data_IF_509157221114
#
_entry.id   IF_509157221114
#
_cell.length_a   1.000
_cell.length_b   1.000
_cell.length_c   1.000
_cell.angle_alpha   90.00
_cell.angle_beta   90.00
_cell.angle_gamma   90.00
#
_symmetry.space_group_name_H-M   'P 1'
#
loop_
_entity.id
_entity.type
_entity.pdbx_description
1 polymer ?
#
# COMPACT_ATOMS: atom_id res chain seq x y z
N UNK A 1 -14.20 -10.26 37.78
CA UNK A 1 -14.93 -9.38 37.80
C UNK A 1 -15.06 -8.47 36.38
N UNK A 2 -15.35 -9.17 35.27
CA UNK A 2 -15.26 -8.86 34.07
C UNK A 2 -16.21 -6.88 33.66
N UNK A 3 -16.13 -6.08 33.85
CA UNK A 3 -16.51 -4.55 33.67
C UNK A 3 -17.22 -4.89 32.11
N UNK A 4 -18.42 -4.38 32.40
CA UNK A 4 -19.26 -4.75 30.87
C UNK A 4 -18.91 -3.34 30.61
N UNK A 5 -18.89 -3.37 29.68
CA UNK A 5 -18.63 -1.93 28.33
C UNK A 5 -19.60 -1.32 28.28
N UNK A 6 -20.43 -0.23 28.55
CA UNK A 6 -21.60 0.52 28.52
C UNK A 6 -21.90 0.40 27.04
N UNK A 7 -22.99 -0.10 26.42
CA UNK A 7 -23.42 -0.40 25.27
C UNK A 7 -24.06 1.29 24.81
N UNK A 8 -23.27 1.89 23.80
CA UNK A 8 -23.35 2.77 23.77
C UNK A 8 -25.27 2.93 22.82
N UNK A 9 -26.17 3.55 23.27
CA UNK A 9 -27.50 3.56 22.86
C UNK A 9 -27.47 4.47 21.15
N UNK A 10 -28.19 4.29 20.79
CA UNK A 10 -28.50 4.63 19.29
C UNK A 10 -28.36 5.64 19.65
N UNK A 11 -27.49 7.17 18.97
CA UNK A 11 -27.99 8.15 18.97
C UNK A 11 -28.97 8.73 17.35
N UNK A 12 -30.36 9.33 18.22
CA UNK A 12 -31.39 9.77 17.78
C UNK A 12 -30.97 10.17 15.62
N UNK A 13 -31.91 9.82 15.03
CA UNK A 13 -31.27 9.60 13.81
C UNK A 13 -31.23 11.35 13.15
N UNK A 14 -30.28 12.10 13.07
CA UNK A 14 -30.34 13.38 12.05
C UNK A 14 -31.11 12.71 10.84
N UNK A 15 -31.42 13.82 10.39
CA UNK A 15 -32.54 13.81 9.31
C UNK A 15 -31.36 14.63 7.80
N UNK A 16 -30.79 15.21 8.79
CA UNK A 16 -29.50 16.03 7.29
C UNK A 16 -28.60 15.15 6.78
N UNK A 17 -28.88 13.83 7.15
CA UNK A 17 -27.47 12.98 6.58
C UNK A 17 -28.07 11.72 6.44
N UNK A 18 -27.39 11.21 4.83
CA UNK A 18 -27.79 10.21 4.29
C UNK A 18 -27.16 9.12 5.43
N UNK A 19 -28.13 7.81 5.65
CA UNK A 19 -27.62 6.90 6.81
C UNK A 19 -27.79 5.69 5.53
N UNK A 20 -26.56 4.68 5.87
CA UNK A 20 -26.07 3.97 5.13
C UNK A 20 -25.21 2.57 6.12
N UNK A 21 -25.49 0.76 5.31
CA UNK A 21 -25.19 -0.01 6.47
C UNK A 21 -23.22 0.02 5.70
N UNK A 22 -22.17 -0.34 6.43
CA UNK A 22 -21.28 -0.68 6.07
C UNK A 22 -21.25 -2.15 5.50
N UNK A 23 -21.19 -2.35 4.16
CA UNK A 23 -20.82 -3.63 3.50
C UNK A 23 -19.45 -3.68 3.16
N UNK A 24 -19.26 -5.13 3.17
CA UNK A 24 -17.92 -5.94 2.47
C UNK A 24 -18.26 -6.18 1.03
N UNK A 25 -17.41 -5.57 0.01
CA UNK A 25 -17.32 -6.40 -1.23
C UNK A 25 -16.46 -6.88 -1.58
N UNK A 26 -16.94 -8.04 -2.26
CA UNK A 26 -15.65 -8.61 -3.88
C UNK A 26 -14.75 -9.40 -2.21
N UNK A 27 -13.79 -10.02 -3.55
CA UNK A 27 -13.13 -10.70 -2.70
C UNK A 27 -11.77 -10.06 -2.31
N UNK A 28 -11.12 -9.02 -2.53
CA UNK A 28 -10.42 -8.01 -2.00
C UNK A 28 -10.86 -6.80 -0.45
N UNK A 29 -12.45 -7.29 -0.50
CA UNK A 29 -13.17 -6.81 0.96
C UNK A 29 -12.66 -5.56 0.62
N UNK A 30 -12.74 -4.35 -0.13
CA UNK A 30 -13.23 -3.16 -0.44
C UNK A 30 -14.53 -2.83 0.92
N UNK A 31 -14.47 -2.31 1.62
CA UNK A 31 -15.48 -2.05 2.53
C UNK A 31 -16.31 -0.93 1.58
N UNK A 32 -17.82 -0.42 1.55
CA UNK A 32 -18.23 0.47 1.19
C UNK A 32 -19.67 1.04 1.41
N UNK A 33 -19.75 1.78 1.57
CA UNK A 33 -21.31 2.76 2.67
C UNK A 33 -22.56 1.96 1.46
N UNK A 34 -23.27 1.23 1.93
CA UNK A 34 -24.81 0.55 1.27
C UNK A 34 -25.62 1.39 1.34
N UNK A 35 -26.33 2.65 0.94
CA UNK A 35 -26.86 3.48 0.77
C UNK A 35 -28.46 2.76 0.61
N UNK A 36 -29.28 3.03 1.15
CA UNK A 36 -30.58 2.53 1.29
C UNK A 36 -31.81 3.53 1.86
N UNK A 37 -33.05 3.65 0.77
CA UNK A 37 -34.08 3.66 1.37
C UNK A 37 -35.19 3.20 1.92
N UNK A 38 -35.08 1.92 2.12
CA UNK A 38 -35.72 0.92 3.03
C UNK A 38 -35.25 -0.33 4.11
N UNK A 39 -35.25 0.18 4.92
CA UNK A 39 -34.71 -0.89 6.27
C UNK A 39 -33.83 -0.83 7.10
N UNK A 40 -33.60 -1.95 8.16
CA UNK A 40 -32.14 -1.29 8.90
C UNK A 40 -32.33 -2.98 8.38
N UNK A 41 -30.47 -2.84 7.89
CA UNK A 41 -29.31 -4.26 7.55
C UNK A 41 -28.82 -4.70 8.64
N UNK A 42 -29.16 -5.99 8.63
CA UNK A 42 -28.45 -6.68 10.27
C UNK A 42 -27.20 -6.59 9.69
N UNK A 43 -26.03 -6.99 10.02
CA UNK A 43 -24.61 -7.45 10.24
C UNK A 43 -24.34 -9.13 10.11
N UNK A 44 -23.91 -9.12 9.53
CA UNK A 44 -23.71 -10.49 8.14
C UNK A 44 -24.92 -10.87 7.61
N UNK A 45 -25.67 -10.22 7.18
CA UNK A 45 -26.26 -9.98 6.27
C UNK A 45 -25.86 -10.04 4.98
N UNK A 46 -26.46 -11.07 3.86
CA UNK A 46 -25.84 -10.86 2.50
C UNK A 46 -26.81 -10.30 1.16
N UNK A 47 -26.18 -8.99 0.78
CA UNK A 47 -26.79 -8.06 0.00
C UNK A 47 -26.50 -7.99 -1.80
N UNK A 48 -27.10 -7.85 -2.40
CA UNK A 48 -26.92 -7.78 -3.52
C UNK A 48 -27.05 -6.02 -4.01
N UNK A 49 -25.47 -5.37 -4.73
CA UNK A 49 -25.04 -4.24 -4.34
C UNK A 49 -25.00 -4.04 -5.76
N UNK A 50 -25.41 -3.22 -6.61
CA UNK A 50 -24.86 -2.15 -8.05
C UNK A 50 -23.54 -1.34 -7.84
N UNK A 51 -22.28 -2.19 -8.74
CA UNK A 51 -21.06 -1.43 -8.84
C UNK A 51 -20.92 -0.90 -10.23
N UNK A 52 -20.01 0.38 -10.42
CA UNK A 52 -19.42 0.26 -11.56
C UNK A 52 -19.15 -0.60 -12.21
N UNK A 53 -18.90 -2.44 -11.72
CA UNK A 53 -18.05 -3.00 -12.53
C UNK A 53 -19.22 -4.49 -12.62
N UNK A 54 -20.58 -3.98 -12.11
CA UNK A 54 -21.93 -4.81 -12.28
C UNK A 54 -22.46 -4.94 -10.96
N UNK A 55 -23.57 -5.84 -10.95
CA UNK A 55 -24.12 -6.58 -9.29
C UNK A 55 -22.54 -7.60 -8.94
N UNK A 56 -22.97 -7.05 -7.42
CA UNK A 56 -21.91 -7.74 -6.70
C UNK A 56 -22.64 -8.37 -5.43
N UNK A 57 -22.32 -9.74 -4.53
CA UNK A 57 -22.81 -10.08 -3.68
C UNK A 57 -21.64 -9.15 -2.47
N UNK A 58 -22.28 -8.85 -1.73
CA UNK A 58 -21.59 -8.05 -0.38
C UNK A 58 -22.54 -8.19 1.07
N UNK A 59 -21.33 -8.26 1.78
CA UNK A 59 -21.86 -8.75 3.28
C UNK A 59 -21.93 -7.39 3.77
N UNK A 60 -23.12 -7.24 4.52
CA UNK A 60 -22.88 -6.11 6.18
C UNK A 60 -21.98 -6.74 6.79
N UNK A 61 -21.47 -5.49 7.82
CA UNK A 61 -19.91 -5.59 8.61
C UNK A 61 -21.16 -4.67 9.77
N UNK A 62 -21.40 -3.41 9.86
CA UNK A 62 -21.86 -2.95 10.51
C UNK A 62 -23.37 -2.06 10.20
N UNK A 63 -24.47 -1.95 11.31
CA UNK A 63 -25.42 -1.44 11.16
C UNK A 63 -25.94 -0.14 10.42
N UNK A 64 -26.47 0.27 10.27
CA UNK A 64 -27.19 1.69 9.51
C UNK A 64 -26.61 2.85 10.45
N UNK A 65 -25.48 3.45 9.86
CA UNK A 65 -24.98 4.49 10.54
C UNK A 65 -24.92 6.19 9.34
N UNK A 66 -24.59 7.18 9.88
CA UNK A 66 -24.60 8.12 9.14
C UNK A 66 -23.25 7.90 8.59
N UNK A 67 -23.70 8.07 7.22
CA UNK A 67 -22.45 7.98 6.19
C UNK A 67 -21.35 9.06 5.95
N UNK A 68 -20.47 8.76 6.05
CA UNK A 68 -19.06 10.11 6.40
C UNK A 68 -18.97 10.76 4.79
N UNK A 69 -18.91 12.43 5.02
CA UNK A 69 -18.60 12.65 4.25
C UNK A 69 -17.60 12.46 2.73
N UNK A 70 -17.62 11.85 1.79
CA UNK A 70 -16.54 11.61 0.53
C UNK A 70 -16.45 10.33 0.71
N UNK A 71 -16.85 9.48 1.30
CA UNK A 71 -16.89 7.67 1.29
C UNK A 71 -17.22 7.18 0.16
N UNK A 72 -17.00 5.93 0.06
CA UNK A 72 -17.60 5.22 -1.19
C UNK A 72 -18.97 4.33 -1.01
N UNK A 73 -19.78 5.11 -1.82
CA UNK A 73 -21.20 4.09 -2.04
C UNK A 73 -21.32 3.29 -3.09
N UNK A 74 -22.31 2.30 -2.77
CA UNK A 74 -22.79 1.41 -3.45
C UNK A 74 -24.36 1.34 -3.62
N UNK A 75 -24.94 1.36 -4.34
CA UNK A 75 -26.27 1.19 -4.58
C UNK A 75 -26.95 -0.25 -3.98
N UNK A 76 -27.93 -0.44 -2.99
CA UNK A 76 -28.44 -1.61 -2.46
C UNK A 76 -29.71 -2.15 -4.00
N UNK A 77 -29.59 -3.17 -4.19
CA UNK A 77 -30.10 -3.71 -4.73
C UNK A 77 -31.58 -4.20 -4.35
N UNK A 78 -31.16 -5.62 -4.01
CA UNK A 78 -31.92 -6.48 -2.69
C UNK A 78 -31.23 -7.23 -1.95
N UNK A 79 -31.92 -8.35 -0.93
CA UNK A 79 -31.13 -9.15 0.21
C UNK A 79 -30.96 -10.14 -1.10
N UNK A 80 -30.10 -10.66 -0.77
CA UNK A 80 -29.67 -11.99 -1.49
C UNK A 80 -30.67 -13.66 -0.91
N UNK A 81 -30.59 -14.08 -1.40
CA UNK A 81 -31.68 -15.62 -1.91
C UNK A 81 -30.75 -16.56 -1.54
N UNK A 82 -31.40 -17.57 -1.17
CA UNK A 82 -30.50 -19.19 -1.18
C UNK A 82 -30.31 -19.74 -2.76
N UNK A 83 -30.71 -19.37 -3.37
CA UNK A 83 -29.88 -19.14 -5.38
C UNK A 83 -29.01 -18.42 -5.57
N UNK A 84 -28.95 -17.36 -4.62
CA UNK A 84 -27.39 -16.46 -5.08
C UNK A 84 -26.31 -16.99 -4.43
N UNK A 85 -26.71 -17.76 -3.62
CA UNK A 85 -25.27 -18.67 -2.91
C UNK A 85 -25.18 -19.74 -3.64
N UNK A 86 -25.94 -20.72 -4.14
CA UNK A 86 -25.40 -21.28 -4.99
C UNK A 86 -25.15 -20.49 -6.59
N UNK A 87 -25.22 -19.73 -6.98
CA UNK A 87 -24.70 -18.70 -8.01
C UNK A 87 -23.08 -18.33 -7.61
N UNK A 88 -23.08 -17.63 -6.53
CA UNK A 88 -21.81 -17.41 -5.60
C UNK A 88 -20.79 -18.89 -5.77
N UNK A 89 -21.28 -19.45 -5.22
CA UNK A 89 -20.33 -20.93 -5.32
C UNK A 89 -19.88 -21.59 -6.99
N UNK A 90 -20.67 -21.42 -7.57
CA UNK A 90 -20.82 -21.87 -9.22
C UNK A 90 -19.42 -20.66 -9.70
N UNK A 91 -19.68 -19.17 -8.88
CA UNK A 91 -18.34 -18.33 -9.45
C UNK A 91 -17.44 -18.68 -9.09
N UNK A 92 -17.17 -18.85 -7.62
CA UNK A 92 -16.40 -19.37 -7.19
C UNK A 92 -15.22 -20.52 -7.87
N UNK A 93 -15.71 -21.39 -8.40
CA UNK A 93 -15.23 -22.65 -9.33
C UNK A 93 -14.96 -21.96 -10.52
N UNK A 94 -15.11 -20.70 -10.86
CA UNK A 94 -15.15 -20.15 -12.34
C UNK A 94 -14.09 -19.36 -12.22
N UNK A 95 -14.18 -18.77 -11.14
CA UNK A 95 -12.95 -17.46 -10.83
C UNK A 95 -11.40 -18.72 -10.52
N UNK A 96 -11.90 -20.02 -9.95
CA UNK A 96 -10.47 -20.47 -10.05
C UNK A 96 -9.89 -21.24 -11.16
N UNK A 97 -11.03 -20.83 -11.92
CA UNK A 97 -10.36 -22.00 -13.42
C UNK A 97 -10.23 -20.56 -14.33
N UNK A 98 -10.35 -19.65 -13.95
CA UNK A 98 -10.31 -18.08 -14.66
C UNK A 98 -8.64 -17.82 -14.30
N UNK A 99 -8.36 -17.64 -13.06
CA UNK A 99 -7.46 -17.44 -12.26
C UNK A 99 -5.95 -18.28 -12.82
N UNK A 100 -6.21 -19.83 -12.88
CA UNK A 100 -5.07 -20.70 -13.69
C UNK A 100 -5.05 -20.33 -15.24
N UNK A 101 -5.98 -20.02 -15.66
CA UNK A 101 -5.52 -19.88 -17.19
C UNK A 101 -5.02 -18.99 -17.33
N UNK A 102 -5.58 -17.81 -16.68
CA UNK A 102 -5.12 -16.01 -17.02
C UNK A 102 -3.34 -16.02 -16.70
N UNK A 103 -3.00 -16.93 -15.30
CA UNK A 103 -1.52 -17.01 -14.98
C UNK A 103 -0.68 -18.01 -15.74
N UNK A 104 -1.14 -19.15 -16.55
CA UNK A 104 -0.84 -19.86 -17.93
C UNK A 104 -0.60 -18.86 -18.88
N UNK A 105 -1.56 -17.79 -19.29
CA UNK A 105 -1.04 -17.02 -20.21
C UNK A 105 -0.47 -16.07 -19.91
N UNK A 106 -0.39 -15.45 -18.79
CA UNK A 106 0.45 -14.26 -18.70
C UNK A 106 1.79 -15.09 -18.61
N UNK A 107 2.43 -16.13 -18.08
CA UNK A 107 3.79 -16.86 -18.56
C UNK A 107 4.28 -16.99 -19.44
N UNK A 108 2.97 -17.33 -20.64
CA UNK A 108 3.24 -17.71 -22.26
C UNK A 108 3.92 -16.53 -22.94
N UNK A 109 3.10 -15.20 -22.48
CA UNK A 109 3.40 -13.77 -22.69
C UNK A 109 4.34 -13.25 -22.23
N UNK A 110 5.34 -13.93 -20.98
CA UNK A 110 6.46 -13.47 -20.56
C UNK A 110 6.06 -11.54 -19.70
N UNK A 111 4.80 -11.92 -19.11
CA UNK A 111 4.78 -10.25 -19.02
C UNK A 111 5.39 -10.43 -17.28
N UNK A 112 6.05 -9.37 -16.79
CA UNK A 112 6.31 -9.42 -15.81
C UNK A 112 5.06 -8.56 -14.66
N UNK A 113 4.12 -9.66 -14.32
CA UNK A 113 3.27 -9.48 -13.53
C UNK A 113 2.53 -10.27 -12.39
N UNK A 114 1.82 -10.35 -11.74
CA UNK A 114 1.63 -11.43 -10.70
C UNK A 114 0.20 -11.17 -10.24
N UNK A 115 -1.02 -12.10 -11.12
CA UNK A 115 -2.26 -12.18 -10.93
C UNK A 115 -2.39 -13.18 -9.47
N UNK A 116 -2.68 -11.90 -8.76
CA UNK A 116 -3.76 -12.73 -7.40
C UNK A 116 -4.77 -12.99 -7.26
N UNK A 117 -6.04 -12.45 -8.10
CA UNK A 117 -7.12 -13.70 -8.16
C UNK A 117 -7.82 -13.00 -8.97
N UNK A 118 -8.90 -13.41 -9.54
CA UNK A 118 -9.83 -13.22 -10.51
C UNK A 118 -11.28 -13.18 -10.22
N UNK A 119 -12.20 -11.94 -10.33
CA UNK A 119 -13.53 -12.02 -9.61
C UNK A 119 -14.37 -12.27 -10.52
N UNK A 120 -15.67 -12.98 -10.85
CA UNK A 120 -16.52 -12.44 -11.62
C UNK A 120 -18.39 -11.48 -11.12
N UNK A 121 -18.46 -10.34 -11.52
CA UNK A 121 -19.49 -10.48 -11.29
C UNK A 121 -20.93 -11.29 -10.80
N UNK A 122 -21.83 -10.77 -10.24
CA UNK A 122 -22.99 -11.53 -10.34
C UNK A 122 -24.05 -11.90 -10.80
N UNK A 123 -24.00 -11.30 -12.08
CA UNK A 123 -24.68 -11.36 -13.25
C UNK A 123 -23.69 -12.42 -14.11
N UNK A 124 -22.39 -12.37 -14.26
CA UNK A 124 -21.80 -13.16 -14.58
C UNK A 124 -21.28 -12.41 -16.47
N UNK A 125 -21.00 -11.42 -16.74
CA UNK A 125 -20.87 -10.77 -17.93
C UNK A 125 -19.57 -10.13 -17.97
N UNK A 126 -18.98 -9.57 -16.61
CA UNK A 126 -17.70 -9.05 -16.03
C UNK A 126 -16.75 -9.98 -15.44
N UNK A 127 -15.42 -9.50 -15.94
CA UNK A 127 -14.42 -10.76 -14.90
C UNK A 127 -13.36 -9.58 -14.59
N UNK A 128 -13.21 -9.68 -13.01
CA UNK A 128 -11.94 -8.24 -13.09
C UNK A 128 -10.65 -9.28 -12.68
N UNK A 129 -9.72 -9.12 -13.17
CA UNK A 129 -8.58 -9.88 -13.10
C UNK A 129 -7.75 -8.95 -11.97
N UNK A 130 -7.25 -9.00 -10.54
CA UNK A 130 -6.51 -8.29 -9.90
C UNK A 130 -5.05 -8.43 -9.63
N UNK A 131 -3.95 -7.97 -10.14
CA UNK A 131 -2.80 -7.97 -10.15
C UNK A 131 -1.67 -7.17 -9.67
N UNK A 132 -0.51 -7.20 -9.35
CA UNK A 132 0.32 -6.55 -9.01
C UNK A 132 1.33 -6.45 -10.18
N UNK A 133 2.54 -5.29 -10.15
CA UNK A 133 3.50 -5.19 -11.12
C UNK A 133 4.30 -3.69 -10.46
N UNK A 134 6.06 -4.08 -10.75
CA UNK A 134 6.60 -2.63 -10.52
C UNK A 134 6.18 -1.37 -11.76
N UNK A 135 6.08 -2.14 -13.03
CA UNK A 135 6.22 -1.25 -13.96
C UNK A 135 4.80 -1.07 -14.84
N UNK A 136 4.43 -0.76 -15.41
CA UNK A 136 3.68 -0.53 -16.03
C UNK A 136 4.03 -1.80 -17.62
N UNK A 137 2.42 -2.29 -17.63
CA UNK A 137 2.42 -3.33 -18.42
C UNK A 137 1.68 -3.46 -19.33
N UNK A 138 1.91 -3.90 -20.90
CA UNK A 138 1.16 -3.92 -22.14
C UNK A 138 0.43 -5.21 -21.48
N UNK A 139 -1.04 -5.10 -21.43
CA UNK A 139 -1.75 -6.46 -21.02
C UNK A 139 -2.33 -6.18 -22.29
N UNK A 140 -2.66 -5.75 -23.72
CA UNK A 140 -3.86 -6.08 -24.11
C UNK A 140 -3.97 -6.99 -24.93
N UNK A 141 -3.07 -8.17 -25.15
CA UNK A 141 -3.09 -9.07 -25.92
C UNK A 141 -3.31 -10.16 -24.80
N UNK A 142 -2.69 -10.53 -23.34
CA UNK A 142 -4.04 -10.70 -22.19
C UNK A 142 -5.32 -10.52 -22.70
N UNK A 143 -5.93 -9.53 -22.32
CA UNK A 143 -7.18 -9.02 -22.56
C UNK A 143 -7.89 -9.85 -23.46
N UNK A 144 -7.25 -9.78 -24.69
CA UNK A 144 -7.96 -9.95 -26.15
C UNK A 144 -8.32 -11.75 -25.82
N UNK A 145 -7.23 -12.60 -25.57
CA UNK A 145 -7.29 -14.11 -25.17
C UNK A 145 -7.97 -14.66 -24.24
N UNK A 146 -8.25 -13.88 -22.72
CA UNK A 146 -9.01 -13.99 -21.75
C UNK A 146 -10.31 -13.41 -22.21
N UNK A 147 -10.77 -12.59 -23.09
CA UNK A 147 -12.06 -11.98 -23.41
C UNK A 147 -12.51 -13.25 -24.83
N UNK A 148 -12.09 -13.97 -25.29
CA UNK A 148 -12.37 -14.82 -26.22
C UNK A 148 -12.77 -16.31 -25.44
N UNK A 149 -11.38 -16.53 -24.64
CA UNK A 149 -11.74 -17.56 -24.02
C UNK A 149 -12.94 -17.86 -23.15
N UNK A 150 -13.56 -16.76 -21.92
CA UNK A 150 -14.17 -16.83 -21.22
C UNK A 150 -15.64 -16.00 -21.86
N UNK A 151 -15.73 -15.23 -22.81
CA UNK A 151 -16.66 -14.94 -23.40
C UNK A 151 -17.39 -13.72 -22.30
N UNK A 152 -16.22 -13.19 -21.70
CA UNK A 152 -17.03 -11.71 -20.99
C UNK A 152 -16.13 -10.75 -20.82
N UNK A 153 -16.45 -9.37 -20.21
CA UNK A 153 -15.94 -8.21 -20.31
C UNK A 153 -14.83 -8.30 -19.42
N UNK A 154 -13.45 -8.06 -19.64
CA UNK A 154 -12.52 -8.42 -19.41
C UNK A 154 -12.02 -7.26 -18.70
N UNK A 155 -11.85 -7.27 -17.26
CA UNK A 155 -11.00 -5.78 -16.91
C UNK A 155 -9.53 -5.99 -15.63
N UNK A 156 -8.58 -5.24 -16.39
CA UNK A 156 -7.06 -5.74 -15.25
C UNK A 156 -6.83 -4.79 -13.90
N UNK A 157 -7.07 -4.74 -12.69
CA UNK A 157 -6.92 -4.07 -12.30
C UNK A 157 -5.95 -4.35 -11.34
N UNK A 158 -4.98 -3.29 -11.25
CA UNK A 158 -3.59 -3.09 -10.33
C UNK A 158 -4.16 -2.87 -9.36
N UNK A 159 -3.11 -3.67 -8.19
CA UNK A 159 -3.41 -2.96 -6.66
C UNK A 159 -2.26 -3.26 -6.18
N UNK A 160 -2.54 -2.80 -4.82
CA UNK A 160 -1.18 -2.53 -4.31
C UNK A 160 -0.49 -4.01 -3.26
N UNK A 161 0.79 -3.76 -3.33
CA UNK A 161 1.20 -5.37 -2.71
C UNK A 161 1.00 -5.76 -1.55
N UNK A 162 0.06 -4.39 -0.75
CA UNK A 162 -0.53 -4.53 0.94
C UNK A 162 -1.59 -4.99 0.58
N UNK A 163 -2.21 -5.05 -0.59
CA UNK A 163 -3.76 -4.95 -0.96
C UNK A 163 -3.77 -6.59 -1.16
N UNK A 164 -2.90 -7.03 -2.41
CA UNK A 164 -2.60 -8.85 -2.20
C UNK A 164 -2.18 -9.18 -1.49
N UNK A 165 -1.04 -8.95 -0.24
CA UNK A 165 -1.35 -9.55 0.87
C UNK A 165 -2.30 -9.90 1.97
N UNK A 166 -3.23 -8.95 1.63
CA UNK A 166 -4.45 -8.99 2.59
C UNK A 166 -5.71 -9.84 2.23
N UNK A 167 -5.98 -9.79 0.78
CA UNK A 167 -6.03 -10.69 -0.39
C UNK A 167 -5.57 -12.24 0.21
N UNK A 168 -4.31 -12.62 0.25
CA UNK A 168 -3.89 -13.85 0.46
C UNK A 168 -4.15 -14.40 1.60
N UNK A 169 -4.24 -13.15 3.06
CA UNK A 169 -4.24 -13.48 4.23
C UNK A 169 -2.54 -14.23 4.68
N UNK A 170 -2.78 -14.68 5.93
CA UNK A 170 -1.83 -15.16 6.75
C UNK A 170 -1.15 -14.96 8.27
N UNK A 171 -0.44 -15.04 8.24
CA UNK A 171 -0.22 -14.88 10.08
C UNK A 171 1.38 -13.52 9.95
N UNK A 172 0.75 -12.79 10.74
CA UNK A 172 2.32 -11.97 11.03
C UNK A 172 3.22 -12.26 11.33
N UNK A 173 4.37 -11.60 11.92
CA UNK A 173 5.99 -11.54 12.13
C UNK A 173 5.34 -11.74 14.21
N UNK A 174 4.16 -11.44 14.31
CA UNK A 174 3.37 -11.41 15.81
C UNK A 174 3.13 -12.75 15.96
N UNK A 175 2.81 -13.99 15.25
CA UNK A 175 2.15 -14.85 15.53
C UNK A 175 0.23 -14.37 15.52
N UNK A 176 0.23 -13.20 15.31
CA UNK A 176 -1.93 -12.98 14.95
C UNK A 176 -1.75 -13.10 13.12
N UNK A 177 -3.12 -12.92 13.09
CA UNK A 177 -3.32 -12.91 11.50
C UNK A 177 -3.62 -11.03 11.28
N UNK A 178 -2.77 -11.29 10.14
CA UNK A 178 -2.73 -9.94 9.60
C UNK A 178 -3.57 -8.85 9.83
N UNK A 179 -3.21 -7.82 10.56
CA UNK A 179 -3.89 -7.21 10.53
C UNK A 179 -4.74 -6.15 9.41
N UNK A 180 -4.04 -5.63 8.05
CA UNK A 180 -4.47 -5.80 6.79
C UNK A 180 -6.30 -6.56 6.63
N UNK A 181 -5.77 -7.99 7.07
CA UNK A 181 -7.12 -8.67 6.64
C UNK A 181 -8.26 -8.65 7.76
N UNK A 182 -7.56 -8.49 9.05
CA UNK A 182 -8.72 -8.49 10.14
C UNK A 182 -9.28 -7.48 10.12
N UNK A 183 -9.08 -6.41 10.96
CA UNK A 183 -9.05 -4.92 11.53
C UNK A 183 -8.95 -3.69 11.08
N UNK A 184 -8.34 -3.42 10.45
CA UNK A 184 -7.27 -2.49 9.79
C UNK A 184 -7.52 -2.26 8.42
N UNK A 185 -8.39 -2.10 7.49
CA UNK A 185 -8.52 -2.19 6.16
C UNK A 185 -8.28 -0.77 6.17
N UNK A 186 -7.88 0.20 6.09
CA UNK A 186 -7.69 1.15 5.67
C UNK A 186 -6.51 1.96 6.47
N UNK A 187 -5.11 2.61 5.75
CA UNK A 187 -3.88 2.94 6.50
C UNK A 187 -3.46 4.46 5.75
N UNK A 188 -3.05 5.09 7.18
CA UNK A 188 -2.68 6.23 6.95
C UNK A 188 -0.84 6.15 6.64
N UNK A 189 -0.28 7.04 5.84
CA UNK A 189 1.02 7.08 5.58
C UNK A 189 1.97 6.61 7.06
N UNK A 190 2.59 5.61 7.11
CA UNK A 190 3.77 5.09 7.56
C UNK A 190 5.24 5.56 7.39
N UNK A 191 5.78 6.28 8.20
CA UNK A 191 7.34 6.59 8.07
C UNK A 191 8.12 5.80 9.22
N UNK A 192 9.38 5.89 8.78
CA UNK A 192 10.49 5.60 9.71
C UNK A 192 10.71 6.41 10.94
N UNK A 193 9.95 7.41 11.40
CA UNK A 193 9.99 7.99 11.94
C UNK A 193 9.18 7.58 13.37
N UNK A 194 7.65 6.97 12.95
CA UNK A 194 7.12 5.96 14.40
C UNK A 194 7.70 5.16 15.10
N UNK A 195 8.67 4.11 14.13
CA UNK A 195 9.81 3.04 14.23
C UNK A 195 10.45 3.51 15.82
N UNK A 196 11.28 5.21 14.99
CA UNK A 196 12.14 5.86 16.15
C UNK A 196 11.23 6.17 17.19
N UNK A 197 10.12 6.50 17.54
CA UNK A 197 9.34 7.17 18.58
C UNK A 197 8.51 6.02 19.24
N UNK A 198 8.89 4.78 18.87
CA UNK A 198 8.61 3.23 19.71
C UNK A 198 9.98 2.50 19.53
N UNK A 199 10.37 3.31 20.08
CA UNK A 199 12.50 3.16 20.26
C UNK A 199 12.53 1.44 19.54
N UNK A 200 11.90 1.08 18.64
CA UNK A 200 12.11 0.10 17.72
C UNK A 200 13.95 0.59 16.68
N UNK A 201 14.50 -0.96 17.07
CA UNK A 201 15.77 -1.45 15.63
C UNK A 201 15.58 -1.00 14.74
N UNK A 202 16.15 0.07 14.01
CA UNK A 202 16.19 0.29 12.74
C UNK A 202 16.56 -0.68 11.48
N UNK A 203 16.47 -2.06 11.98
CA UNK A 203 16.66 -3.37 11.14
C UNK A 203 15.49 -3.24 9.82
N UNK A 204 15.61 -3.50 8.81
CA UNK A 204 14.79 -3.01 7.60
C UNK A 204 14.06 -4.81 7.72
N UNK A 205 14.46 -6.05 8.32
CA UNK A 205 13.56 -7.13 8.51
C UNK A 205 12.71 -6.79 9.81
N UNK A 206 13.19 -6.29 10.71
CA UNK A 206 11.93 -6.20 12.14
C UNK A 206 11.07 -5.20 11.89
N UNK A 207 11.66 -4.30 10.83
CA UNK A 207 10.59 -2.95 10.46
C UNK A 207 9.35 -3.28 9.74
N UNK A 208 9.80 -4.37 8.56
CA UNK A 208 8.92 -4.78 7.32
C UNK A 208 7.78 -5.98 7.52
N UNK A 209 6.84 -5.64 7.33
CA UNK A 209 5.68 -6.57 7.28
C UNK A 209 5.47 -7.96 6.14
N UNK A 210 4.69 -8.83 6.18
CA UNK A 210 4.79 -9.86 5.18
C UNK A 210 4.26 -9.19 3.45
N UNK A 211 3.82 -8.17 3.64
CA UNK A 211 3.79 -6.85 2.42
C UNK A 211 4.84 -6.36 1.63
N UNK A 212 6.47 -6.60 2.41
CA UNK A 212 7.36 -6.05 2.20
C UNK A 212 7.51 -4.39 2.52
N UNK A 213 6.28 -3.53 2.95
CA UNK A 213 6.33 -2.41 3.40
C UNK A 213 6.27 -2.40 5.10
N UNK A 214 6.73 -1.11 5.54
CA UNK A 214 6.57 -0.17 6.31
C UNK A 214 5.30 -1.35 7.56
N UNK A 215 5.70 -2.02 8.44
CA UNK A 215 4.46 -2.81 9.57
C UNK A 215 3.04 -1.15 10.04
N UNK A 216 1.82 -1.98 10.01
CA UNK A 216 0.94 -1.07 10.01
C UNK A 216 0.85 -0.89 11.40
N UNK A 217 0.90 -1.82 12.31
CA UNK A 217 1.13 -1.65 13.16
C UNK A 217 1.55 -0.72 14.18
N UNK A 218 2.66 -0.05 13.64
CA UNK A 218 3.60 0.98 13.92
C UNK A 218 2.75 2.43 13.80
N UNK A 219 1.83 2.37 12.61
CA UNK A 219 1.05 3.59 12.75
C UNK A 219 -0.04 3.25 13.43
N UNK A 220 -0.60 2.16 14.02
CA UNK A 220 -1.81 2.06 14.39
C UNK A 220 -1.48 2.09 16.21
N UNK A 221 -0.51 1.92 16.62
CA UNK A 221 0.14 2.27 18.02
C UNK A 221 0.67 3.58 18.02
N UNK A 222 1.20 4.69 17.15
CA UNK A 222 1.81 5.55 17.07
C UNK A 222 1.19 6.63 18.27
N UNK A 223 -0.11 6.75 18.05
CA UNK A 223 -0.81 7.36 19.13
C UNK A 223 -0.82 7.22 20.12
N UNK A 224 -1.38 6.18 21.22
CA UNK A 224 -0.57 5.76 22.25
C UNK A 224 1.06 5.80 22.78
N UNK A 225 1.84 5.23 21.89
CA UNK A 225 3.65 5.81 22.24
C UNK A 225 3.10 7.40 22.18
N UNK A 226 3.10 8.31 21.55
CA UNK A 226 3.03 9.86 21.66
C UNK A 226 2.50 9.95 22.79
N UNK A 227 1.17 9.75 23.11
CA UNK A 227 0.82 9.92 24.71
C UNK A 227 1.16 9.35 26.24
N UNK A 228 1.88 8.37 25.89
CA UNK A 228 2.72 7.35 27.09
C UNK A 228 3.99 7.98 27.16
N UNK A 229 4.64 8.34 25.80
CA UNK A 229 5.70 9.73 26.17
C UNK A 229 6.23 10.92 26.75
N UNK A 230 4.71 11.66 26.79
CA UNK A 230 4.58 12.89 27.30
C UNK A 230 5.27 13.12 28.54
N UNK A 231 4.96 12.50 29.74
CA UNK A 231 5.77 12.19 31.02
C UNK A 231 7.04 11.73 31.04
N UNK A 232 7.67 11.20 29.80
CA UNK A 232 9.19 10.59 30.06
C UNK A 232 9.56 11.68 29.69
N UNK A 233 10.90 11.81 30.34
CA UNK A 233 12.61 12.65 29.92
C UNK A 233 13.05 11.82 28.67
N UNK A 234 13.36 12.73 28.06
CA UNK A 234 14.01 12.13 26.53
C UNK A 234 15.45 11.96 26.36
N UNK A 235 15.65 10.60 25.59
CA UNK A 235 16.55 10.09 26.27
C UNK A 235 18.00 11.12 25.73
N UNK A 236 19.32 10.66 26.65
CA UNK A 236 20.33 11.54 26.47
C UNK A 236 20.33 12.97 27.33
N UNK A 237 19.13 13.07 27.84
CA UNK A 237 19.14 14.18 28.89
C UNK A 237 19.73 13.95 30.24
N UNK A 238 19.81 14.33 31.41
CA UNK A 238 20.57 14.55 32.71
C UNK A 238 18.84 14.86 33.12
N UNK A 239 18.90 13.99 34.57
CA UNK A 239 17.78 13.36 35.35
C UNK A 239 18.45 13.35 36.82
N UNK A 240 17.61 13.81 38.10
CA UNK A 240 17.85 13.06 39.19
C UNK A 240 16.97 11.78 39.24
N UNK A 241 17.85 10.92 39.90
CA UNK A 241 17.27 9.36 40.52
C UNK A 241 17.71 9.92 41.68
N UNK A 242 16.89 8.48 42.76
CA UNK A 242 17.35 8.14 44.09
C UNK A 242 18.65 8.07 44.35
N UNK A 243 19.48 7.56 43.81
CA UNK A 243 20.33 6.94 44.07
C UNK A 243 21.42 8.35 43.23
N UNK A 244 21.48 9.24 42.60
CA UNK A 244 22.08 10.49 42.22
C UNK A 244 21.87 10.87 40.78
N UNK A 245 22.18 11.67 40.20
CA UNK A 245 22.05 12.11 39.00
C UNK A 245 23.06 11.35 37.99
N UNK A 246 21.89 11.38 36.86
CA UNK A 246 22.31 10.54 35.76
C UNK A 246 22.06 10.90 34.65
N UNK A 247 21.89 10.11 33.50
CA UNK A 247 21.67 10.30 32.10
C UNK A 247 20.97 9.27 31.54
N UNK A 248 19.89 9.39 31.01
CA UNK A 248 18.90 8.83 30.59
C UNK A 248 19.84 7.95 29.06
N UNK A 249 19.18 6.80 29.18
CA UNK A 249 20.54 5.95 27.55
C UNK A 249 19.06 5.60 26.81
N UNK A 250 17.95 4.84 27.61
CA UNK A 250 16.95 4.21 27.26
C UNK A 250 15.62 4.49 27.59
N UNK A 251 14.32 4.04 27.01
CA UNK A 251 13.21 4.38 27.69
C UNK A 251 11.91 3.14 27.31
N UNK A 252 11.98 2.90 28.32
CA UNK A 252 10.37 1.68 27.89
C UNK A 252 9.21 2.68 28.28
N UNK A 253 8.07 3.32 27.25
CA UNK A 253 7.32 4.06 27.26
C UNK A 253 6.18 3.38 27.61
N UNK A 254 6.12 1.99 27.18
CA UNK A 254 4.65 0.96 27.57
C UNK A 254 4.53 0.76 29.18
N UNK A 255 6.16 0.48 29.62
CA UNK A 255 6.08 0.13 31.22
C UNK A 255 6.82 1.22 32.35
N UNK A 256 6.56 2.42 31.50
CA UNK A 256 6.75 3.92 31.70
C UNK A 256 7.82 3.67 32.79
N UNK A 257 9.21 2.81 31.85
CA UNK A 257 10.39 2.75 32.86
C UNK A 257 11.28 3.69 32.25
N UNK A 258 12.19 4.32 32.60
CA UNK A 258 13.52 4.77 32.24
C UNK A 258 14.93 4.51 32.82
N UNK A 259 15.91 3.91 32.02
CA UNK A 259 17.09 3.44 32.10
C UNK A 259 18.16 4.27 31.90
N UNK A 260 19.08 4.66 33.40
CA UNK A 260 19.79 5.95 33.56
C UNK A 260 21.19 4.68 33.76
N UNK A 261 21.90 5.94 33.16
CA UNK A 261 23.12 6.03 33.23
C UNK A 261 23.90 6.99 34.34
N UNK A 262 24.11 6.26 35.63
CA UNK A 262 24.45 7.00 36.73
C UNK A 262 25.71 8.23 36.64
N UNK A 263 26.11 9.10 37.34
CA UNK A 263 27.57 9.38 37.50
C UNK A 263 28.44 8.94 38.02
N UNK A 264 28.23 7.98 39.14
CA UNK A 264 28.49 7.01 40.15
C UNK A 264 29.30 5.98 39.68
N UNK A 265 28.73 5.58 37.99
CA UNK A 265 28.95 4.36 37.79
C UNK A 265 27.68 3.45 37.66
N UNK A 266 27.47 2.68 36.46
CA UNK A 266 26.15 1.55 36.37
C UNK A 266 25.06 2.04 35.92
N UNK A 267 24.33 1.14 35.43
CA UNK A 267 23.09 1.12 34.26
C UNK A 267 22.22 0.46 35.82
N UNK A 268 20.69 1.53 35.89
CA UNK A 268 19.65 1.25 36.74
C UNK A 268 18.71 1.62 36.24
N UNK A 269 17.14 1.21 35.83
CA UNK A 269 16.13 1.04 35.83
C UNK A 269 15.25 1.25 36.95
N UNK A 270 14.92 2.70 36.71
CA UNK A 270 13.47 3.80 37.64
C UNK A 270 12.41 3.64 36.98
N UNK A 271 11.45 3.65 37.66
CA UNK A 271 10.07 4.60 37.57
C UNK A 271 9.42 5.59 36.77
N UNK A 272 9.29 6.16 36.08
CA UNK A 272 8.89 7.12 35.36
C UNK A 272 8.59 8.73 36.57
N UNK A 273 7.78 7.96 37.71
CA UNK A 273 7.27 9.12 39.23
C UNK A 273 8.86 9.10 39.77
N UNK A 274 10.04 8.17 39.54
CA UNK A 274 11.01 8.27 40.54
C UNK A 274 12.30 8.85 39.85
N UNK A 275 11.81 9.71 38.69
CA UNK A 275 13.01 10.51 37.79
C UNK A 275 12.76 11.61 37.53
N UNK A 276 13.76 12.91 38.37
CA UNK A 276 12.67 14.14 37.88
C UNK A 276 13.99 14.82 36.76
N UNK A 277 13.71 15.47 36.00
CA UNK A 277 14.00 16.25 34.84
C UNK A 277 15.09 17.39 35.67
N UNK A 278 16.07 17.37 35.03
CA UNK A 278 17.31 18.44 36.03
C UNK A 278 16.85 19.09 34.69
N UNK A 279 16.37 20.33 34.76
CA UNK A 279 16.03 21.97 34.09
C UNK A 279 17.61 22.35 35.12
N UNK A 280 18.81 22.15 34.13
CA UNK A 280 20.01 23.08 34.03
C UNK A 280 19.47 24.35 33.10
N UNK A 281 19.78 25.69 33.22
CA UNK A 281 19.53 26.25 32.59
C UNK A 281 20.79 26.25 31.13
N UNK A 282 19.87 27.24 30.45
CA UNK A 282 20.92 26.80 28.87
C UNK A 282 22.17 26.91 28.90
N UNK A 283 23.01 25.96 28.95
CA UNK A 283 24.55 25.86 29.10
C UNK A 283 24.48 26.98 27.91
N UNK A 284 25.67 27.95 28.23
CA UNK A 284 25.93 29.20 26.96
C UNK A 284 26.53 28.04 26.00
N UNK A 285 26.32 28.92 24.69
CA UNK A 285 26.72 27.94 23.38
C UNK A 285 28.30 27.90 23.47
N UNK A 286 28.68 26.65 24.07
CA UNK A 286 30.35 26.31 23.56
C UNK A 286 30.78 27.01 21.63
N UNK A 287 31.43 27.91 21.82
CA UNK A 287 31.58 28.91 20.73
C UNK A 287 32.37 26.96 19.68
N UNK A 288 31.63 26.80 18.81
CA UNK A 288 32.71 26.67 18.20
C UNK A 288 34.13 26.43 17.53
N UNK A 289 35.01 26.20 18.19
CA UNK A 289 36.29 26.14 17.59
C UNK A 289 36.07 26.03 16.13
N UNK A 290 36.45 27.01 15.33
CA UNK A 290 37.08 26.90 14.01
C UNK A 290 38.13 26.02 13.77
N UNK A 291 38.33 25.32 12.97
CA UNK A 291 39.37 24.64 12.54
C UNK A 291 40.62 25.30 12.17
N UNK A 292 41.70 25.34 12.66
CA UNK A 292 42.78 26.03 12.32
C UNK A 292 42.83 25.79 10.88
N UNK A 293 43.40 26.61 9.76
CA UNK A 293 43.93 26.16 8.45
C UNK A 293 45.17 26.02 8.72
N UNK A 294 45.70 25.19 7.99
CA UNK A 294 47.15 25.14 8.12
C UNK A 294 48.12 26.08 7.34
N UNK A 295 48.93 26.67 7.04
CA UNK A 295 49.90 27.78 6.87
C UNK A 295 50.43 26.89 5.16
N UNK A 296 50.24 27.97 4.64
CA UNK A 296 50.19 27.79 3.38
C UNK A 296 51.41 28.35 2.89
N UNK A 297 52.69 27.18 2.70
CA UNK A 297 54.21 27.46 2.53
C UNK A 297 54.19 28.36 0.77
N UNK A 298 54.67 29.37 0.45
CA UNK A 298 54.44 30.10 -0.72
C UNK A 298 56.06 29.72 -1.37
N UNK A 299 55.92 29.24 -2.96
CA UNK A 299 56.76 29.25 -3.82
C UNK A 299 55.58 29.49 -5.16
N UNK A 300 56.03 30.86 -5.85
CA UNK A 300 55.49 31.15 -7.05
C UNK A 300 56.25 30.79 -8.72
N UNK A 301 54.98 30.48 -9.44
CA UNK A 301 55.38 30.35 -10.86
C UNK A 301 54.03 31.13 -11.41
N UNK A 302 55.51 31.67 -12.41
CA UNK A 302 54.68 32.89 -13.37
C UNK A 302 53.62 32.45 -14.19
N UNK A 303 52.54 33.52 -14.87
CA UNK A 303 52.11 34.06 -15.78
C UNK A 303 52.11 33.17 -17.03
N UNK A 304 51.02 33.25 -17.30
CA UNK A 304 50.33 33.09 -18.94
C UNK A 304 49.32 33.50 -19.07
N UNK A 305 48.85 34.71 -19.77
CA UNK A 305 47.40 35.76 -20.08
C UNK A 305 46.83 35.27 -20.85
N UNK A 306 45.49 35.33 -21.24
CA UNK A 306 44.30 36.01 -21.87
C UNK A 306 43.04 34.85 -22.22
N UNK A 307 41.97 35.39 -22.05
CA UNK A 307 41.07 36.42 -22.39
C UNK A 307 40.22 35.49 -22.29
N UNK A 308 38.67 36.41 -21.41
CA UNK A 308 37.86 36.90 -21.82
C UNK A 308 36.51 36.82 -22.74
N UNK A 309 35.23 36.69 -21.67
CA UNK A 309 33.84 36.56 -22.96
C UNK A 309 33.00 35.81 -22.80
N UNK A 310 32.06 35.57 -22.43
CA UNK A 310 30.85 36.52 -22.30
C UNK A 310 29.79 35.64 -22.46
N UNK A 311 28.69 35.83 -21.57
CA UNK A 311 27.46 34.81 -21.50
C UNK A 311 26.23 36.60 -21.98
N UNK A 312 25.40 36.19 -22.83
CA UNK A 312 24.21 36.10 -21.84
C UNK A 312 22.94 35.74 -23.21
N UNK A 313 21.88 34.70 -22.64
CA UNK A 313 20.33 34.99 -22.76
C UNK A 313 19.98 36.01 -23.11
N UNK A 314 18.74 36.04 -23.81
CA UNK A 314 17.63 35.76 -24.33
C UNK A 314 16.85 35.75 -25.58
N UNK A 315 15.71 34.90 -25.90
CA UNK A 315 14.60 35.49 -26.60
C UNK A 315 14.27 35.23 -27.58
N UNK A 316 12.90 34.88 -28.16
CA UNK A 316 11.89 34.90 -29.06
C UNK A 316 11.79 35.01 -30.61
N UNK A 317 10.64 34.35 -30.87
CA UNK A 317 9.90 34.36 -31.96
C UNK A 317 10.32 33.74 -33.27
N UNK A 318 9.47 32.65 -34.21
CA UNK A 318 8.82 32.98 -34.82
C UNK A 318 9.37 32.44 -36.28
N UNK A 319 8.51 32.09 -36.99
CA UNK A 319 7.74 31.63 -38.66
C UNK A 319 8.61 31.08 -39.79
N UNK A 320 8.36 30.12 -39.95
CA UNK A 320 7.63 30.03 -41.52
C UNK A 320 8.42 29.30 -42.92
N UNK A 321 8.62 28.30 -43.11
CA UNK A 321 8.13 28.01 -44.56
C UNK A 321 9.12 27.57 -45.70
N UNK A 322 9.31 26.22 -45.99
CA UNK A 322 9.23 25.80 -47.30
C UNK A 322 10.00 24.45 -47.26
N UNK A 323 9.11 23.72 -47.32
CA UNK A 323 9.74 22.31 -48.81
C UNK A 323 10.56 22.76 -49.77
N UNK A 324 11.64 22.41 -50.44
CA UNK A 324 11.05 20.66 -50.99
C UNK A 324 12.33 20.00 -51.40
N UNK A 325 11.45 18.68 -51.44
CA UNK A 325 12.05 17.56 -52.79
C UNK A 325 13.67 16.99 -52.61
N UNK A 326 13.50 15.74 -52.66
CA UNK A 326 13.96 15.03 -53.83
C UNK A 326 13.88 13.16 -53.47
N UNK A 327 13.26 12.60 -53.74
CA UNK A 327 13.22 11.08 -54.48
C UNK A 327 14.11 11.32 -55.09
N UNK A 328 14.42 9.66 -55.94
CA UNK A 328 14.91 8.59 -55.55
C UNK A 328 16.04 7.72 -55.12
N UNK A 329 15.98 6.26 -55.16
CA UNK A 329 17.00 5.49 -55.71
C UNK A 329 16.85 3.81 -55.21
N UNK A 330 15.75 3.14 -56.37
CA UNK A 330 15.77 2.15 -56.45
C UNK A 330 16.89 1.05 -56.78
N UNK A 331 16.64 -0.16 -55.97
CA UNK A 331 17.71 -1.73 -56.72
C UNK A 331 16.99 -2.81 -56.07
N UNK A 332 16.57 -3.61 -56.20
CA UNK A 332 16.49 -4.67 -57.30
C UNK A 332 16.02 -6.13 -57.00
N UNK A 333 15.08 -6.61 -57.28
CA UNK A 333 14.19 -8.10 -56.88
C UNK A 333 15.37 -9.08 -57.27
N UNK A 334 15.59 -9.80 -56.39
CA UNK A 334 15.83 -11.32 -56.65
C UNK A 334 14.58 -12.58 -56.45
N UNK A 335 13.72 -12.97 -57.55
CA UNK A 335 13.24 -13.97 -57.53
C UNK A 335 13.99 -15.35 -57.28
N UNK A 336 13.38 -16.19 -56.44
CA UNK A 336 13.64 -17.56 -56.87
C UNK A 336 12.33 -18.48 -56.64
N UNK A 337 11.76 -19.16 -57.96
CA UNK A 337 11.00 -20.00 -57.75
C UNK A 337 10.73 -21.61 -56.96
N UNK A 338 9.68 -22.20 -57.31
CA UNK A 338 9.61 -23.03 -55.81
C UNK A 338 9.36 -24.79 -56.48
N UNK A 339 10.03 -25.43 -55.65
CA UNK A 339 10.35 -27.01 -56.19
C UNK A 339 9.28 -28.11 -55.69
N UNK A 340 8.91 -28.60 -56.14
CA UNK A 340 7.57 -29.80 -56.42
C UNK A 340 7.72 -30.78 -55.30
N UNK A 341 6.44 -31.26 -54.25
CA UNK A 341 5.81 -32.67 -53.76
C UNK A 341 7.08 -33.66 -55.00
N UNK A 342 6.43 -34.61 -54.60
CA UNK A 342 5.92 -35.88 -54.92
C UNK A 342 5.08 -36.46 -53.73
N UNK A 343 4.22 -37.15 -53.97
CA UNK A 343 3.10 -38.06 -53.56
C UNK A 343 3.30 -39.30 -53.03
N UNK A 344 2.72 -39.92 -52.04
CA UNK A 344 1.73 -41.00 -51.26
C UNK A 344 2.43 -42.34 -51.31
N UNK A 345 2.68 -42.79 -50.47
CA UNK A 345 1.57 -44.29 -50.42
C UNK A 345 1.08 -44.92 -49.27
N UNK A 346 0.00 -45.28 -49.56
CA UNK A 346 -1.01 -45.72 -48.37
C UNK A 346 -0.84 -47.17 -48.08
N UNK A 347 -0.47 -47.89 -46.91
CA UNK A 347 -0.52 -49.09 -47.14
C UNK A 347 -1.07 -49.41 -45.84
N UNK A 348 -2.37 -50.39 -45.84
CA UNK A 348 -3.53 -51.02 -44.75
C UNK A 348 -2.45 -51.90 -44.27
N UNK A 349 -3.04 -52.43 -43.20
CA UNK A 349 -3.32 -54.23 -42.16
C UNK A 349 -2.36 -54.01 -40.80
N UNK A 350 -3.20 -53.79 -40.12
CA UNK A 350 -3.51 -55.22 -39.36
C UNK A 350 -4.35 -54.59 -37.76
#
# INVERSE_FOLDING_TARGET
MAEKNPEKEPKAKDPSKPYGALARLGIIGNNRWITTSSGEMRPGEKIIVDTETGSTMATVIAQSQPIPDEAPTAEFMRTANKDDGQIAAKRTKQEKAALIYCRQTVARLELDMKVISAEYSHDGKHTTYYFTSNDRIDFRNLVKQLAQHFKTRVEMRQIGIRDAARHVGGTGLCGRKLCCSSFLPEFKSISIRMAKDQNLTLNQQKLSGRCGRLRCCLEYEHGLYKEKAKGLPKPGKRVATPDGDGKVRDLDVLRQKVRVFLNAGGMQEYEASQVERITTQPDQPKKKKKPKSPEADKRPIEAAKKTAQEKPSPDKKAQASSEPDSKPKKKRKRKRKPKKKPEAKTDETS
#
